data_IF_427983998024
#
_entry.id   IF_427983998024
#
_cell.length_a   1.000
_cell.length_b   1.000
_cell.length_c   1.000
_cell.angle_alpha   90.00
_cell.angle_beta   90.00
_cell.angle_gamma   90.00
#
_symmetry.space_group_name_H-M   'P 1'
#
loop_
_entity.id
_entity.type
_entity.pdbx_description
1 polymer ?
#
# COMPACT_ATOMS: atom_id res chain seq x y z
N UNK A 1 7.81 20.33 3.67
CA UNK A 1 6.05 20.77 3.78
C UNK A 1 6.42 20.08 5.76
N UNK A 2 5.37 21.28 6.27
CA UNK A 2 5.33 21.34 7.56
C UNK A 2 4.25 20.55 8.70
N UNK A 3 4.68 19.28 8.88
CA UNK A 3 3.47 18.87 9.73
C UNK A 3 2.65 19.59 11.38
N UNK A 4 1.53 19.26 11.49
CA UNK A 4 1.19 20.32 12.88
C UNK A 4 1.82 19.31 13.88
N UNK A 5 2.22 18.63 14.00
CA UNK A 5 3.73 18.02 15.05
C UNK A 5 5.05 17.68 14.32
N UNK A 6 5.94 18.24 15.48
CA UNK A 6 7.25 17.07 15.17
C UNK A 6 7.26 15.87 14.29
N UNK A 7 8.09 15.04 13.20
CA UNK A 7 7.81 14.19 12.34
C UNK A 7 8.19 13.20 13.44
N UNK A 8 8.46 13.04 14.32
CA UNK A 8 8.76 11.83 15.16
C UNK A 8 7.34 11.31 15.86
N UNK A 9 6.57 12.32 16.51
CA UNK A 9 5.30 12.42 16.73
C UNK A 9 4.26 12.11 15.47
N UNK A 10 4.40 13.34 14.53
CA UNK A 10 3.08 12.83 13.38
C UNK A 10 2.83 11.45 12.42
N UNK A 11 4.56 11.17 12.70
CA UNK A 11 4.65 9.46 12.01
C UNK A 11 3.82 8.57 12.70
N UNK A 12 3.25 8.50 14.00
CA UNK A 12 2.90 7.57 14.43
C UNK A 12 1.09 7.72 14.41
N UNK A 13 0.46 8.77 13.62
CA UNK A 13 -1.01 9.22 13.73
C UNK A 13 -1.04 8.65 12.50
N UNK A 14 -2.69 8.47 12.47
CA UNK A 14 -3.46 7.66 10.70
C UNK A 14 -2.77 6.44 10.42
N UNK A 15 -2.16 5.49 10.98
CA UNK A 15 -2.14 4.42 10.78
C UNK A 15 -3.16 3.67 11.12
N UNK A 16 -3.81 3.40 11.97
CA UNK A 16 -5.25 2.68 11.92
C UNK A 16 -6.09 2.95 10.90
N UNK A 17 -6.37 4.14 10.95
CA UNK A 17 -7.49 4.64 9.68
C UNK A 17 -7.21 4.27 8.63
N UNK A 18 -5.95 3.93 8.19
CA UNK A 18 -5.61 4.00 7.04
C UNK A 18 -5.25 2.18 6.63
N UNK A 19 -5.22 1.82 7.42
CA UNK A 19 -5.09 0.36 7.33
C UNK A 19 -6.89 0.06 7.49
N UNK A 20 -7.68 0.70 8.16
CA UNK A 20 -9.01 0.14 7.99
C UNK A 20 -9.54 0.77 7.05
N UNK A 21 -9.38 1.84 5.75
CA UNK A 21 -9.53 2.14 5.00
C UNK A 21 -9.07 1.16 3.85
N UNK A 22 -7.72 0.75 3.71
CA UNK A 22 -7.37 -0.55 3.11
C UNK A 22 -8.46 -2.07 3.08
N UNK A 23 -8.72 -2.33 4.59
CA UNK A 23 -9.70 -3.30 4.85
C UNK A 23 -11.00 -3.47 4.07
N UNK A 24 -11.57 -2.06 4.17
CA UNK A 24 -12.76 -2.05 3.25
C UNK A 24 -12.65 -1.92 2.04
N UNK A 25 -11.77 -1.50 1.41
CA UNK A 25 -11.79 -1.81 -0.06
C UNK A 25 -11.11 -2.97 -0.17
N UNK A 26 -10.27 -4.00 0.50
CA UNK A 26 -10.35 -5.61 0.11
C UNK A 26 -11.75 -6.38 0.65
N UNK A 27 -12.43 -5.81 1.35
CA UNK A 27 -13.44 -6.97 1.93
C UNK A 27 -14.32 -6.30 0.81
N UNK A 28 -14.33 -5.54 0.17
CA UNK A 28 -15.16 -5.27 -0.52
C UNK A 28 -15.01 -5.62 -2.42
N UNK A 29 -13.74 -6.61 -2.34
CA UNK A 29 -13.47 -7.17 -3.23
C UNK A 29 -14.40 -8.94 -3.30
N UNK A 30 -14.31 -9.59 -4.52
CA UNK A 30 -14.80 -10.73 -4.64
C UNK A 30 -14.23 -11.54 -4.41
N UNK A 31 -14.20 -12.90 -2.93
CA UNK A 31 -13.21 -13.56 -2.28
C UNK A 31 -12.19 -14.60 -3.36
N UNK A 32 -12.17 -14.69 -4.27
CA UNK A 32 -11.11 -15.29 -5.28
C UNK A 32 -10.28 -14.43 -5.74
N UNK A 33 -11.03 -13.04 -6.05
CA UNK A 33 -9.49 -11.78 -6.13
C UNK A 33 -8.89 -11.32 -4.71
N UNK A 34 -9.36 -11.63 -3.48
CA UNK A 34 -8.99 -11.19 -1.99
C UNK A 34 -8.02 -12.01 -2.15
N UNK A 35 -7.86 -13.58 -2.49
CA UNK A 35 -6.73 -14.60 -2.49
C UNK A 35 -5.85 -14.20 -3.16
N UNK A 36 -5.97 -13.30 -4.32
CA UNK A 36 -4.54 -13.20 -5.02
C UNK A 36 -4.64 -11.46 -4.51
N UNK A 37 -5.00 -11.02 -4.39
CA UNK A 37 -4.77 -9.45 -4.19
C UNK A 37 -3.25 -9.20 -2.65
N UNK A 38 -1.93 -8.98 -3.79
CA UNK A 38 -1.12 -7.99 -3.09
C UNK A 38 -1.62 -7.02 -2.28
N UNK A 39 -0.84 -6.36 -0.95
CA UNK A 39 -1.17 -4.99 -0.81
C UNK A 39 0.25 -4.06 -0.84
N UNK A 40 0.48 -3.06 -1.63
CA UNK A 40 1.37 -2.74 -1.95
C UNK A 40 2.18 -1.08 -1.12
N UNK A 41 3.14 -0.99 -0.30
CA UNK A 41 3.12 0.20 0.26
C UNK A 41 4.40 0.77 -0.32
N UNK A 42 4.25 2.40 -0.49
CA UNK A 42 5.30 3.27 -0.66
C UNK A 42 6.44 3.01 0.25
N UNK A 43 6.00 2.83 1.85
CA UNK A 43 7.71 2.71 2.62
C UNK A 43 6.92 2.07 3.91
N UNK A 44 7.85 1.77 4.80
CA UNK A 44 8.21 0.88 5.47
C UNK A 44 6.91 0.95 6.91
N UNK A 45 6.49 2.09 7.11
CA UNK A 45 5.98 2.65 8.11
C UNK A 45 4.07 2.73 7.62
N UNK A 46 4.30 2.34 6.57
CA UNK A 46 2.75 2.09 6.14
C UNK A 46 2.42 0.76 6.08
N UNK A 47 3.48 0.17 5.45
CA UNK A 47 3.55 -1.78 5.59
C UNK A 47 3.54 -2.15 6.83
N UNK A 48 4.27 -1.31 7.82
CA UNK A 48 4.68 -1.83 8.88
C UNK A 48 3.29 -1.78 9.63
N UNK A 49 2.54 -0.63 9.52
CA UNK A 49 0.95 -0.32 10.19
C UNK A 49 0.21 -1.35 9.50
N UNK A 50 -0.02 -1.90 8.11
CA UNK A 50 -0.76 -2.84 7.53
C UNK A 50 -0.09 -4.73 8.14
N UNK A 51 1.01 -4.71 8.30
CA UNK A 51 1.12 -6.26 9.24
C UNK A 51 1.18 -6.14 10.81
N UNK A 52 1.07 -4.87 10.93
CA UNK A 52 0.50 -4.85 12.66
C UNK A 52 -1.12 -4.66 12.59
N UNK A 53 -1.95 -3.69 11.92
CA UNK A 53 -3.08 -3.73 12.33
C UNK A 53 -3.80 -4.66 11.93
N UNK A 54 -3.50 -5.01 9.94
CA UNK A 54 -4.30 -5.52 9.25
C UNK A 54 -5.14 -7.15 9.95
N UNK A 55 -4.03 -7.32 10.58
CA UNK A 55 -4.27 -8.87 10.71
C UNK A 55 -5.80 -9.04 11.36
N UNK A 56 -6.30 -8.17 12.30
CA UNK A 56 -7.77 -8.07 12.94
C UNK A 56 -9.16 -8.16 11.74
N UNK A 57 -8.41 -7.53 10.62
CA UNK A 57 -9.25 -7.54 9.62
C UNK A 57 -9.29 -8.59 8.16
N UNK A 58 -8.17 -9.50 8.72
CA UNK A 58 -7.75 -10.69 7.54
C UNK A 58 -7.10 -10.18 6.41
N UNK A 59 -6.80 -8.91 6.39
CA UNK A 59 -5.47 -8.46 5.61
C UNK A 59 -3.84 -9.68 5.37
N UNK A 60 -3.56 -9.90 4.37
CA UNK A 60 -2.44 -10.45 3.74
C UNK A 60 -1.56 -9.29 4.52
N UNK A 61 -0.02 -9.74 4.71
CA UNK A 61 1.19 -9.08 4.72
C UNK A 61 1.34 -8.11 3.70
N UNK A 62 1.88 -7.03 3.80
CA UNK A 62 2.22 -6.02 3.20
C UNK A 62 3.38 -6.39 2.34
N UNK A 63 3.64 -5.77 1.04
CA UNK A 63 4.86 -5.71 0.70
C UNK A 63 5.43 -3.93 0.67
N UNK A 64 6.32 -3.84 0.24
CA UNK A 64 7.00 -2.49 -0.01
C UNK A 64 8.36 -2.84 -0.75
N UNK A 65 8.87 -2.10 -1.28
CA UNK A 65 10.42 -2.05 -1.69
C UNK A 65 11.01 -1.11 -1.01
N UNK A 66 10.74 -0.56 0.22
CA UNK A 66 11.69 0.43 1.09
C UNK A 66 11.81 -0.64 2.42
N UNK A 67 13.21 -0.07 2.37
CA UNK A 67 14.57 -1.10 3.69
C UNK A 67 13.98 -2.64 3.52
N UNK A 68 13.36 -3.62 4.75
CA UNK A 68 13.73 -4.72 4.82
C UNK A 68 12.74 -5.27 3.89
N UNK A 69 11.41 -4.32 3.92
CA UNK A 69 10.45 -5.35 3.13
C UNK A 69 11.07 -5.89 1.79
N UNK A 70 11.73 -4.78 1.06
CA UNK A 70 12.55 -4.98 -0.17
C UNK A 70 13.24 -6.83 0.22
N UNK A 71 13.85 -7.20 0.85
CA UNK A 71 14.63 -8.20 1.45
C UNK A 71 13.61 -9.53 1.46
N UNK A 72 12.39 -9.10 2.02
CA UNK A 72 11.73 -10.02 2.33
C UNK A 72 10.45 -10.81 1.15
N UNK A 73 10.60 -9.70 -0.25
CA UNK A 73 10.46 -9.81 -1.75
C UNK A 73 8.98 -10.18 -1.79
N UNK A 74 8.14 -10.52 -3.19
CA UNK A 74 6.76 -10.28 -3.17
C UNK A 74 6.10 -12.12 -2.71
N UNK A 75 6.93 -12.75 -1.84
CA UNK A 75 6.54 -14.27 -2.18
C UNK A 75 6.14 -15.03 -3.22
N UNK A 76 4.67 -15.67 -3.13
CA UNK A 76 3.91 -15.91 -4.33
C UNK A 76 3.34 -15.28 -4.96
N UNK A 77 3.22 -14.06 -4.64
CA UNK A 77 2.53 -12.95 -5.92
C UNK A 77 2.79 -12.86 -7.23
N UNK A 78 1.72 -12.63 -8.10
CA UNK A 78 2.47 -12.16 -9.33
C UNK A 78 2.55 -10.84 -10.10
N UNK A 79 1.59 -9.88 -8.97
CA UNK A 79 1.29 -9.10 -9.54
C UNK A 79 -0.35 -8.98 -10.35
N UNK A 80 -1.05 -9.68 -10.21
CA UNK A 80 -2.12 -10.36 -10.72
C UNK A 80 -3.07 -9.32 -10.45
N UNK A 81 -3.41 -8.69 -8.54
CA UNK A 81 -3.90 -7.84 -8.16
C UNK A 81 -3.07 -6.96 -7.28
N UNK A 82 -2.98 -5.94 -7.60
CA UNK A 82 -2.50 -5.19 -6.12
C UNK A 82 -3.08 -4.09 -5.73
N UNK A 83 -3.20 -4.51 -4.47
CA UNK A 83 -3.73 -2.46 -3.74
C UNK A 83 -2.61 -1.90 -3.62
N UNK A 84 -2.81 -0.79 -4.16
CA UNK A 84 -1.28 -0.24 -3.88
C UNK A 84 -2.22 1.33 -3.57
N UNK A 85 -1.34 1.46 -2.33
CA UNK A 85 -1.30 3.12 -1.79
C UNK A 85 -0.23 3.96 -2.20
N UNK A 86 -0.95 5.11 -2.95
CA UNK A 86 0.11 6.13 -3.20
C UNK A 86 -0.73 7.54 -3.47
N UNK A 87 0.09 8.71 -3.61
CA UNK A 87 -0.46 10.00 -3.83
C UNK A 87 -1.06 10.32 -4.97
N UNK A 88 -0.72 9.37 -5.94
CA UNK A 88 -1.34 9.35 -7.48
C UNK A 88 -0.91 8.08 -8.15
N UNK A 89 -1.90 8.29 -9.40
CA UNK A 89 -1.47 6.56 -10.19
C UNK A 89 -0.58 7.01 -11.60
N UNK A 90 0.12 7.82 -11.87
CA UNK A 90 0.87 7.55 -12.99
C UNK A 90 1.52 6.50 -13.17
N UNK A 91 2.53 6.27 -12.19
CA UNK A 91 3.43 4.63 -12.13
C UNK A 91 2.30 3.41 -12.73
N UNK A 92 1.21 3.30 -11.42
CA UNK A 92 0.24 2.65 -11.50
C UNK A 92 -0.38 2.62 -13.24
N UNK A 93 -0.90 3.06 -13.94
CA UNK A 93 -1.18 3.15 -15.05
C UNK A 93 -0.44 2.91 -15.89
N UNK A 94 1.01 3.13 -15.74
CA UNK A 94 2.04 2.78 -16.61
C UNK A 94 2.52 1.20 -16.63
N UNK A 95 2.25 0.45 -15.54
CA UNK A 95 2.71 -0.19 -14.96
C UNK A 95 1.44 -1.57 -15.14
N UNK A 96 0.35 -1.09 -15.28
CA UNK A 96 -0.79 -2.07 -15.00
C UNK A 96 -1.53 -1.79 -15.96
N UNK A 97 -2.68 -3.18 -16.50
CA UNK A 97 -3.24 -2.74 -17.75
C UNK A 97 -4.84 -2.32 -17.00
N UNK A 98 -5.24 -2.23 -15.80
CA UNK A 98 -5.85 -1.53 -15.09
C UNK A 98 -5.81 -1.01 -13.58
N UNK A 99 -6.72 0.10 -13.40
CA UNK A 99 -6.43 0.92 -12.20
C UNK A 99 -7.51 1.76 -11.66
N UNK A 100 -7.94 1.14 -10.76
CA UNK A 100 -9.05 1.52 -10.58
C UNK A 100 -8.84 2.95 -9.20
N UNK A 101 -9.19 4.10 -8.83
CA UNK A 101 -8.99 4.75 -7.47
C UNK A 101 -10.69 4.06 -7.13
N UNK A 102 -9.89 3.90 -5.75
CA UNK A 102 -11.09 3.88 -5.01
C UNK A 102 -11.40 4.67 -4.12
N UNK A 103 -10.48 5.97 -3.76
CA UNK A 103 -10.89 7.54 -2.87
C UNK A 103 -9.46 7.22 -1.82
N UNK A 104 -9.51 8.07 -1.59
CA UNK A 104 -8.40 8.60 -0.24
C UNK A 104 -8.82 7.93 0.88
N UNK A 105 -7.30 7.82 1.56
CA UNK A 105 -7.39 7.27 2.83
C UNK A 105 -8.10 7.89 4.05
N UNK A 106 -8.30 7.35 5.07
CA UNK A 106 -8.59 8.12 6.05
C UNK A 106 -7.89 7.98 6.92
N UNK A 107 -7.10 9.14 7.33
CA UNK A 107 -6.07 9.69 7.83
C UNK A 107 -6.51 10.70 9.52
N UNK A 108 -5.32 10.80 9.91
CA UNK A 108 -5.82 12.00 11.52
C UNK A 108 -5.10 13.24 10.50
N UNK A 109 -5.45 14.81 11.21
CA UNK A 109 -4.77 15.92 11.07
C UNK A 109 -3.87 15.96 11.55
N UNK A 110 -3.28 15.08 12.70
CA UNK A 110 -2.09 15.32 13.14
C UNK A 110 -0.75 14.03 12.42
N UNK A 111 -1.18 13.63 11.41
CA UNK A 111 -0.42 12.69 10.66
C UNK A 111 0.43 13.73 9.62
N UNK A 112 1.65 13.07 8.99
CA UNK A 112 2.33 13.29 7.90
C UNK A 112 1.54 13.82 6.70
N UNK A 113 1.34 15.23 6.28
CA UNK A 113 1.00 15.69 5.24
C UNK A 113 0.88 14.99 4.08
N UNK A 114 1.70 13.99 3.62
CA UNK A 114 1.86 13.04 2.49
C UNK A 114 1.15 11.97 2.70
N UNK A 115 0.99 11.26 3.84
CA UNK A 115 0.38 10.21 4.15
C UNK A 115 -0.82 10.51 4.75
N UNK A 116 -1.41 11.95 4.57
CA UNK A 116 -2.95 12.57 4.06
C UNK A 116 -3.19 12.23 2.85
N UNK A 117 -2.62 11.80 2.27
CA UNK A 117 -2.78 12.50 0.48
C UNK A 117 -3.17 11.17 -0.40
N UNK A 118 -2.60 9.88 0.81
CA UNK A 118 -2.95 9.01 -0.20
C UNK A 118 -4.04 8.43 -0.68
N UNK A 119 -4.41 7.82 -1.60
CA UNK A 119 -5.28 6.58 -2.59
C UNK A 119 -5.00 5.62 -2.00
N UNK A 120 -6.23 4.74 -2.30
CA UNK A 120 -6.37 3.08 -2.64
C UNK A 120 -6.76 3.22 -4.21
N UNK A 121 -5.02 2.14 -4.54
CA UNK A 121 -5.62 2.04 -6.30
C UNK A 121 -5.86 0.52 -5.76
N UNK A 122 -6.86 0.19 -7.02
CA UNK A 122 -6.94 -1.02 -7.18
C UNK A 122 -6.44 -1.61 -8.92
N UNK A 123 -5.27 -1.85 -8.66
CA UNK A 123 -4.47 -2.11 -9.74
C UNK A 123 -4.55 -3.74 -10.39
N UNK A 124 -4.79 -4.15 -11.64
CA UNK A 124 -5.13 -5.85 -12.14
C UNK A 124 -4.08 -5.76 -13.36
N UNK A 125 -3.44 -6.80 -13.63
CA UNK A 125 -2.65 -7.39 -14.44
C UNK A 125 -1.32 -6.52 -14.61
N UNK A 126 -0.27 -6.72 -13.89
CA UNK A 126 0.80 -6.12 -14.15
C UNK A 126 1.36 -6.31 -15.45
N UNK A 127 1.92 -5.53 -16.08
CA UNK A 127 2.60 -5.89 -17.38
C UNK A 127 3.48 -6.50 -17.65
N UNK A 128 4.68 -6.28 -16.61
CA UNK A 128 5.79 -7.63 -16.15
C UNK A 128 5.05 -7.99 -15.07
N UNK A 129 5.82 -9.28 -15.02
CA UNK A 129 5.90 -10.35 -14.06
C UNK A 129 6.30 -9.30 -12.66
N UNK A 130 5.93 -9.57 -11.65
CA UNK A 130 6.23 -8.57 -10.36
C UNK A 130 7.65 -9.20 -9.66
N UNK A 131 8.26 -10.54 -10.32
CA UNK A 131 9.53 -11.14 -9.92
C UNK A 131 10.75 -10.07 -10.60
N UNK A 132 10.30 -9.71 -12.05
CA UNK A 132 11.19 -9.01 -13.19
C UNK A 132 10.82 -7.81 -12.59
N UNK A 133 9.84 -7.10 -12.51
CA UNK A 133 10.00 -5.83 -11.65
C UNK A 133 10.31 -5.39 -10.29
N UNK A 134 10.27 -6.40 -9.57
CA UNK A 134 10.62 -6.21 -7.94
C UNK A 134 12.70 -5.51 -7.96
N UNK A 135 13.63 -6.02 -8.64
CA UNK A 135 14.62 -5.12 -8.30
C UNK A 135 14.29 -3.88 -8.60
N UNK A 136 13.74 -3.55 -9.25
CA UNK A 136 13.35 -1.70 -9.49
C UNK A 136 12.78 -0.93 -8.71
N UNK A 137 12.08 -2.04 -7.60
CA UNK A 137 10.73 -1.20 -6.60
C UNK A 137 11.88 -0.81 -5.27
N UNK A 138 13.25 -1.13 -5.21
CA UNK A 138 14.11 -1.14 -3.74
C UNK A 138 14.01 0.66 -3.93
N UNK A 139 14.16 0.54 -2.71
CA UNK A 139 14.61 2.48 -2.26
C UNK A 139 14.87 2.15 -0.24
N UNK A 140 15.64 3.25 -0.11
CA UNK A 140 16.17 3.46 1.13
C UNK A 140 16.15 4.65 1.49
N UNK A 141 15.41 5.61 1.34
CA UNK A 141 15.13 6.52 2.25
C UNK A 141 13.70 6.98 2.06
#
# INVERSE_FOLDING_TARGET
>A
HTAALPQLFADQFGWEEMVRSVARVYASMPADEQKLAAIFCQNYGEAGAIDFFGPKYGLPPALSGHQNYFYWGPGNYTGEIMIVLDDDATDEREQFRSVEDRGMVESSPWAMPWEQRLHIFVCRDLKIPLRELWPKLRVWL
#
